data_IF_869070497429
#
_entry.id   IF_869070497429
#
_cell.length_a   1.000
_cell.length_b   1.000
_cell.length_c   1.000
_cell.angle_alpha   90.00
_cell.angle_beta   90.00
_cell.angle_gamma   90.00
#
_symmetry.space_group_name_H-M   'P 1'
#
loop_
_entity.id
_entity.type
_entity.pdbx_description
1 polymer ?
#
# COMPACT_ATOMS: atom_id res chain seq x y z
N UNK A 1 43.47 -34.53 -38.72
CA UNK A 1 44.51 -34.82 -39.10
C UNK A 1 45.36 -33.95 -39.23
N UNK A 2 46.79 -34.34 -38.68
CA UNK A 2 48.37 -33.37 -38.71
C UNK A 2 49.09 -34.42 -37.95
N UNK A 3 49.78 -35.59 -38.51
CA UNK A 3 50.56 -36.30 -37.47
C UNK A 3 52.22 -35.88 -37.80
N UNK A 4 52.24 -35.31 -36.89
CA UNK A 4 53.78 -34.80 -37.22
C UNK A 4 54.91 -35.80 -36.95
N UNK A 5 55.26 -36.65 -37.80
CA UNK A 5 56.34 -37.82 -37.83
C UNK A 5 57.72 -36.94 -37.81
N UNK A 6 58.05 -37.10 -36.80
CA UNK A 6 59.38 -36.51 -35.68
C UNK A 6 60.67 -37.66 -36.10
N UNK A 7 60.94 -37.71 -37.74
CA UNK A 7 62.16 -38.72 -37.67
C UNK A 7 63.12 -37.87 -36.61
N UNK A 8 64.26 -39.18 -36.16
CA UNK A 8 64.84 -38.77 -35.02
C UNK A 8 65.50 -39.87 -34.49
N UNK A 9 66.99 -39.97 -35.06
CA UNK A 9 67.86 -40.92 -34.36
C UNK A 9 67.74 -42.10 -33.96
N UNK A 10 67.98 -43.08 -34.69
CA UNK A 10 68.51 -44.28 -34.11
C UNK A 10 69.50 -43.98 -33.29
N UNK A 11 69.38 -44.93 -32.27
CA UNK A 11 70.71 -45.14 -31.30
C UNK A 11 71.55 -46.14 -31.76
N UNK A 12 72.87 -46.16 -32.25
CA UNK A 12 73.57 -46.78 -32.91
C UNK A 12 74.01 -47.99 -31.71
N UNK A 13 74.02 -49.13 -32.15
CA UNK A 13 74.30 -50.37 -31.50
C UNK A 13 75.48 -49.96 -31.09
N UNK A 14 76.31 -50.51 -29.56
CA UNK A 14 77.72 -50.29 -29.37
C UNK A 14 78.26 -51.82 -29.93
N UNK A 15 79.16 -50.93 -30.86
CA UNK A 15 79.74 -53.00 -30.82
C UNK A 15 80.66 -52.92 -29.98
N UNK A 16 80.85 -54.83 -29.46
CA UNK A 16 81.36 -55.49 -28.86
C UNK A 16 82.82 -55.51 -29.12
N UNK A 17 83.92 -55.94 -28.61
CA UNK A 17 85.19 -55.69 -28.54
C UNK A 17 85.68 -56.53 -29.99
N UNK A 18 84.42 -57.52 -30.75
CA UNK A 18 84.35 -58.25 -32.10
C UNK A 18 84.18 -57.50 -32.82
N UNK A 19 84.07 -56.55 -33.19
CA UNK A 19 83.32 -55.50 -33.96
C UNK A 19 81.45 -56.06 -34.99
N UNK A 20 81.13 -56.37 -33.49
CA UNK A 20 79.44 -56.90 -34.16
C UNK A 20 78.25 -56.35 -33.53
N UNK A 21 77.84 -55.76 -33.77
CA UNK A 21 76.95 -54.63 -33.12
C UNK A 21 76.14 -55.48 -32.07
N UNK A 22 75.80 -55.24 -30.53
CA UNK A 22 74.74 -55.74 -29.95
C UNK A 22 73.56 -54.89 -29.57
N UNK A 23 72.31 -55.80 -29.49
CA UNK A 23 70.95 -54.85 -29.38
C UNK A 23 70.99 -54.55 -27.64
N UNK A 24 70.65 -53.73 -27.36
CA UNK A 24 70.47 -53.26 -25.97
C UNK A 24 69.18 -54.47 -25.21
N UNK A 25 69.42 -54.66 -24.31
CA UNK A 25 68.01 -55.89 -23.74
C UNK A 25 66.73 -54.99 -23.65
N UNK A 26 65.65 -55.63 -24.23
CA UNK A 26 64.50 -55.45 -24.30
C UNK A 26 63.98 -55.00 -22.92
N UNK A 27 63.47 -54.15 -22.64
CA UNK A 27 62.64 -53.50 -20.99
C UNK A 27 61.56 -54.03 -21.61
N UNK A 28 61.69 -55.19 -20.54
CA UNK A 28 60.20 -56.50 -20.46
C UNK A 28 59.29 -55.66 -19.53
N UNK A 29 59.44 -54.72 -18.90
CA UNK A 29 58.61 -53.96 -18.06
C UNK A 29 57.10 -53.18 -18.53
N UNK A 30 55.94 -54.09 -18.52
CA UNK A 30 55.08 -54.10 -18.97
C UNK A 30 54.53 -52.17 -18.73
N UNK A 31 54.78 -51.17 -19.17
CA UNK A 31 54.17 -49.84 -19.48
C UNK A 31 52.35 -50.29 -19.38
N UNK A 32 51.27 -50.29 -18.18
CA UNK A 32 50.45 -49.84 -18.28
C UNK A 32 49.87 -48.66 -18.26
N UNK A 33 49.87 -48.33 -19.77
CA UNK A 33 49.18 -47.07 -19.98
C UNK A 33 47.73 -46.91 -18.57
N UNK A 34 48.02 -45.37 -18.05
CA UNK A 34 46.24 -45.27 -17.36
C UNK A 34 45.45 -44.71 -18.52
N UNK A 35 44.84 -45.41 -17.86
CA UNK A 35 43.07 -45.35 -18.97
C UNK A 35 42.23 -44.45 -17.87
N UNK A 36 42.59 -43.32 -17.89
CA UNK A 36 41.62 -42.11 -17.10
C UNK A 36 39.68 -43.12 -17.13
N UNK A 37 39.43 -43.02 -15.62
CA UNK A 37 38.46 -43.59 -15.57
C UNK A 37 37.33 -42.57 -16.27
N UNK A 38 36.22 -43.26 -17.02
CA UNK A 38 35.51 -42.54 -17.95
C UNK A 38 34.51 -41.48 -16.63
N UNK A 39 34.08 -40.26 -17.48
CA UNK A 39 33.99 -39.26 -16.23
C UNK A 39 32.43 -39.93 -15.56
N UNK A 40 32.59 -40.14 -14.10
CA UNK A 40 31.03 -40.13 -13.96
C UNK A 40 30.00 -39.45 -14.54
N UNK A 41 28.81 -39.91 -14.94
CA UNK A 41 27.46 -39.05 -15.91
C UNK A 41 26.79 -38.92 -15.36
N UNK A 42 27.26 -37.26 -15.33
CA UNK A 42 26.06 -36.41 -14.37
C UNK A 42 24.84 -36.69 -14.90
N UNK A 43 24.07 -37.36 -13.74
CA UNK A 43 22.63 -37.44 -14.42
C UNK A 43 21.72 -36.46 -14.40
N UNK A 44 21.05 -35.88 -15.61
CA UNK A 44 20.48 -34.81 -16.08
C UNK A 44 19.32 -34.23 -15.11
N UNK A 45 18.48 -35.00 -14.31
CA UNK A 45 17.58 -35.50 -13.10
C UNK A 45 18.19 -34.15 -12.46
N UNK A 46 19.21 -34.64 -11.57
CA UNK A 46 19.86 -33.68 -10.48
C UNK A 46 19.67 -31.85 -11.70
N UNK A 47 19.99 -31.63 -12.73
CA UNK A 47 19.99 -30.58 -12.67
C UNK A 47 18.63 -30.00 -13.47
N UNK A 48 17.99 -30.62 -13.74
CA UNK A 48 16.46 -30.11 -13.94
C UNK A 48 15.88 -30.01 -12.54
N UNK A 49 15.73 -30.98 -11.59
CA UNK A 49 15.81 -30.40 -9.79
C UNK A 49 16.08 -29.19 -9.54
N UNK A 50 17.32 -29.34 -10.11
CA UNK A 50 17.98 -27.93 -9.48
C UNK A 50 17.15 -26.93 -10.29
N UNK A 51 16.86 -26.92 -11.66
CA UNK A 51 16.24 -25.38 -11.76
C UNK A 51 14.69 -25.56 -11.67
N UNK A 52 14.18 -26.37 -11.39
CA UNK A 52 12.84 -26.50 -10.68
C UNK A 52 12.66 -26.07 -9.35
N UNK A 53 13.69 -26.61 -8.32
CA UNK A 53 13.95 -26.03 -7.00
C UNK A 53 13.90 -24.23 -7.15
N UNK A 54 15.05 -23.71 -8.52
CA UNK A 54 15.28 -22.26 -8.20
C UNK A 54 14.29 -21.50 -8.82
N UNK A 55 12.98 -22.58 -9.98
CA UNK A 55 12.06 -21.60 -10.37
C UNK A 55 10.79 -21.76 -9.62
N UNK A 56 10.96 -22.76 -8.66
CA UNK A 56 9.76 -22.58 -6.91
C UNK A 56 10.19 -21.62 -6.55
N UNK A 57 11.62 -21.02 -5.89
CA UNK A 57 11.80 -20.43 -5.31
C UNK A 57 11.72 -18.88 -5.60
N UNK A 58 12.15 -18.46 -6.97
CA UNK A 58 11.87 -17.32 -7.67
C UNK A 58 9.97 -16.85 -7.68
N UNK A 59 9.27 -18.09 -7.71
CA UNK A 59 7.95 -17.65 -7.71
C UNK A 59 7.85 -17.82 -6.40
N UNK A 60 7.43 -17.94 -5.44
CA UNK A 60 7.26 -17.90 -3.91
C UNK A 60 7.98 -16.19 -3.76
N UNK A 61 8.92 -15.93 -3.97
CA UNK A 61 9.56 -14.17 -3.97
C UNK A 61 8.60 -13.70 -4.59
N UNK A 62 8.40 -13.95 -5.83
CA UNK A 62 7.78 -13.22 -7.04
C UNK A 62 5.69 -12.91 -5.90
N UNK A 63 5.52 -13.98 -5.52
CA UNK A 63 4.02 -14.08 -4.15
C UNK A 63 4.00 -13.32 -3.30
N UNK A 64 5.56 -13.35 -2.45
CA UNK A 64 5.62 -12.23 -1.33
C UNK A 64 5.95 -11.26 -1.86
N UNK A 65 6.50 -10.86 -3.05
CA UNK A 65 6.41 -9.08 -3.26
C UNK A 65 5.33 -8.42 -3.62
N UNK A 66 4.46 -9.55 -4.18
CA UNK A 66 2.72 -8.93 -4.35
C UNK A 66 1.87 -9.07 -3.30
N UNK A 67 2.29 -9.88 -2.36
CA UNK A 67 1.51 -9.87 -1.15
C UNK A 67 1.36 -8.99 -0.16
N UNK A 68 2.98 -8.84 0.17
CA UNK A 68 3.67 -7.73 0.78
C UNK A 68 3.45 -6.32 -0.24
N UNK A 69 3.22 -6.02 -1.40
CA UNK A 69 3.22 -4.87 -1.97
C UNK A 69 2.05 -4.49 -1.65
N UNK A 70 1.18 -5.30 -2.01
CA UNK A 70 -0.48 -5.36 -1.83
C UNK A 70 -1.03 -4.72 -0.37
N UNK A 71 0.07 -5.51 0.74
CA UNK A 71 -0.32 -4.97 1.95
C UNK A 71 0.02 -3.44 2.30
N UNK A 72 1.25 -3.49 2.48
CA UNK A 72 1.43 -1.93 2.43
C UNK A 72 0.94 -0.89 1.49
N UNK A 73 0.50 -1.34 0.68
CA UNK A 73 -0.57 -0.59 -0.44
C UNK A 73 -1.89 0.07 0.84
N UNK A 74 -2.04 -1.41 1.18
CA UNK A 74 -3.47 -1.28 1.59
C UNK A 74 -3.66 -0.88 3.18
N UNK A 75 -2.08 -0.95 3.72
CA UNK A 75 -1.78 -0.23 4.93
C UNK A 75 -1.77 1.78 5.07
N UNK A 76 -1.10 1.40 3.92
CA UNK A 76 -0.93 2.96 3.86
C UNK A 76 -2.51 4.20 2.85
N UNK A 77 -2.68 3.28 2.87
CA UNK A 77 -4.33 3.75 2.23
C UNK A 77 -4.94 4.07 3.54
N UNK A 78 -5.50 2.42 4.11
CA UNK A 78 -6.01 2.66 5.49
C UNK A 78 -5.42 3.79 6.45
N UNK A 79 -4.28 4.11 6.74
CA UNK A 79 -3.63 5.21 7.52
C UNK A 79 -3.25 6.27 7.01
N UNK A 80 -3.64 6.49 5.74
CA UNK A 80 -4.17 8.28 4.77
C UNK A 80 -5.90 8.20 5.33
N UNK A 81 -6.62 7.23 5.77
CA UNK A 81 -7.85 7.55 6.07
C UNK A 81 -8.34 7.64 7.05
N UNK A 82 -7.60 7.13 8.14
CA UNK A 82 -7.61 7.31 9.63
C UNK A 82 -7.60 8.52 10.27
N UNK A 83 -8.47 8.59 11.02
CA UNK A 83 -8.95 9.28 11.96
C UNK A 83 -7.41 10.36 13.10
N UNK A 84 -6.51 11.07 12.42
CA UNK A 84 -5.33 11.54 13.36
C UNK A 84 -5.44 12.44 14.46
N UNK A 85 -6.55 13.30 14.37
CA UNK A 85 -7.01 13.97 15.86
C UNK A 85 -7.90 13.13 16.76
N UNK A 86 -7.05 13.88 18.03
CA UNK A 86 -8.05 13.25 19.41
C UNK A 86 -9.65 13.29 19.37
N UNK A 87 -9.98 14.21 18.72
CA UNK A 87 -11.24 14.89 18.46
C UNK A 87 -12.37 13.88 17.67
N UNK A 88 -11.55 13.70 16.40
CA UNK A 88 -12.05 12.62 15.73
C UNK A 88 -12.62 11.27 15.96
N UNK A 89 -11.51 10.66 16.84
CA UNK A 89 -10.84 8.96 17.78
C UNK A 89 -12.32 9.56 18.64
N UNK A 90 -12.30 10.43 19.41
CA UNK A 90 -13.80 10.45 20.17
C UNK A 90 -14.75 9.95 19.77
N UNK A 91 -14.99 11.31 18.46
CA UNK A 91 -16.10 11.62 18.43
C UNK A 91 -16.31 9.87 17.24
N UNK A 92 -15.80 8.86 16.73
CA UNK A 92 -15.69 7.86 16.13
C UNK A 92 -16.69 6.91 17.36
N UNK A 93 -16.35 6.73 18.27
CA UNK A 93 -17.26 5.80 19.48
C UNK A 93 -18.70 6.41 19.38
N UNK A 94 -18.93 6.95 18.83
CA UNK A 94 -20.81 7.53 18.93
C UNK A 94 -21.03 7.30 17.74
N UNK A 95 -20.42 6.83 16.61
CA UNK A 95 -20.64 6.12 15.09
C UNK A 95 -21.54 5.04 15.64
N UNK A 96 -22.83 4.54 14.76
CA UNK A 96 -23.28 3.18 14.39
C UNK A 96 -22.34 2.71 13.30
N UNK A 97 -21.63 0.96 13.80
CA UNK A 97 -21.52 0.28 12.50
C UNK A 97 -22.28 0.52 11.53
N UNK A 98 -21.70 0.60 10.04
CA UNK A 98 -22.52 -0.02 8.72
C UNK A 98 -22.71 -1.71 8.52
N UNK A 99 -23.49 -1.83 8.34
CA UNK A 99 -24.10 -3.39 8.20
C UNK A 99 -23.29 -3.61 6.30
N UNK A 100 -22.83 -4.78 6.61
CA UNK A 100 -21.64 -4.65 5.24
C UNK A 100 -22.44 -4.86 3.76
N UNK A 101 -24.21 -4.57 3.56
CA UNK A 101 -24.51 -4.16 2.56
C UNK A 101 -25.85 -2.93 2.95
N UNK A 102 -25.12 -2.38 4.20
CA UNK A 102 -26.31 -1.03 4.62
C UNK A 102 -26.17 -0.19 4.31
N UNK A 103 -27.00 0.59 4.03
CA UNK A 103 -26.78 2.23 3.70
C UNK A 103 -25.82 2.82 4.31
N UNK A 104 -24.70 3.43 4.01
CA UNK A 104 -23.50 4.16 4.68
C UNK A 104 -24.05 5.63 4.51
N UNK A 105 -24.30 6.39 5.87
CA UNK A 105 -24.25 7.37 6.21
C UNK A 105 -23.44 8.31 6.97
N UNK A 106 -22.70 9.02 5.93
CA UNK A 106 -21.16 10.46 6.66
C UNK A 106 -22.18 11.50 6.85
N UNK A 107 -21.58 11.92 8.10
CA UNK A 107 -21.60 13.67 8.60
C UNK A 107 -19.89 14.15 8.00
N UNK A 108 -20.45 15.26 7.20
CA UNK A 108 -19.59 15.81 6.35
C UNK A 108 -19.33 17.38 7.63
N UNK A 109 -18.24 17.87 8.23
CA UNK A 109 -17.81 18.82 8.61
C UNK A 109 -16.50 19.47 8.15
N UNK A 110 -17.14 20.44 7.69
CA UNK A 110 -15.60 21.63 7.12
C UNK A 110 -15.88 22.57 8.34
N UNK A 111 -14.29 23.07 8.61
CA UNK A 111 -14.20 24.01 9.57
C UNK A 111 -13.22 25.26 9.36
N UNK A 112 -13.24 25.74 9.46
CA UNK A 112 -12.14 26.89 9.70
C UNK A 112 -11.07 27.32 10.71
N UNK A 113 -9.79 26.47 10.54
CA UNK A 113 -9.19 26.27 11.31
C UNK A 113 -7.89 27.23 10.70
N UNK A 114 -7.19 27.76 11.09
CA UNK A 114 -6.03 28.37 10.35
C UNK A 114 -4.55 27.52 10.85
N UNK A 115 -3.66 27.61 10.23
CA UNK A 115 -2.21 26.63 10.62
C UNK A 115 -1.71 27.65 11.88
N UNK A 116 -1.53 28.77 12.12
CA UNK A 116 -1.59 29.35 13.15
C UNK A 116 -2.11 29.53 14.44
N UNK A 117 -3.14 28.80 14.31
CA UNK A 117 -4.40 28.33 15.57
C UNK A 117 -3.94 27.58 16.14
N UNK A 118 -4.47 27.40 17.69
CA UNK A 118 -4.13 26.66 18.82
C UNK A 118 -4.99 25.59 18.45
N UNK A 119 -4.72 24.09 18.59
CA UNK A 119 -5.70 23.53 18.48
C UNK A 119 -6.51 23.10 19.55
N UNK A 120 -6.46 23.67 20.54
CA UNK A 120 -8.03 24.03 21.52
C UNK A 120 -8.60 25.52 21.46
N UNK A 121 -8.15 25.89 20.06
CA UNK A 121 -9.38 27.17 19.95
C UNK A 121 -10.71 26.72 19.48
N UNK A 122 -11.93 27.90 19.85
CA UNK A 122 -13.05 27.72 19.11
C UNK A 122 -13.65 27.79 18.01
N UNK A 123 -13.23 26.93 17.17
CA UNK A 123 -13.44 27.12 15.96
C UNK A 123 -15.03 26.67 15.61
N UNK A 124 -15.72 27.52 13.97
CA UNK A 124 -16.55 27.24 13.73
C UNK A 124 -16.57 26.55 12.82
N UNK A 125 -17.79 25.43 12.23
CA UNK A 125 -17.91 24.58 11.50
C UNK A 125 -18.41 25.42 10.66
N UNK A 126 -18.07 25.67 9.42
CA UNK A 126 -18.67 26.43 8.07
C UNK A 126 -19.73 25.97 7.29
N UNK A 127 -19.59 24.59 7.50
CA UNK A 127 -20.24 23.44 6.40
C UNK A 127 -20.35 22.47 6.99
N UNK A 128 -21.78 22.25 7.91
CA UNK A 128 -22.18 20.61 8.09
C UNK A 128 -23.03 20.12 6.97
N UNK A 129 -22.68 18.41 6.69
CA UNK A 129 -23.61 18.30 5.30
C UNK A 129 -23.38 16.48 5.68
N UNK A 130 -24.87 16.54 5.23
CA UNK A 130 -24.80 14.79 5.16
C UNK A 130 -25.13 13.83 3.97
N UNK A 131 -24.02 12.64 4.22
CA UNK A 131 -24.04 12.28 2.80
C UNK A 131 -24.82 11.07 2.98
N UNK A 132 -25.72 10.64 2.22
CA UNK A 132 -26.19 8.65 2.22
C UNK A 132 -26.20 8.24 1.04
N UNK A 133 -25.08 7.07 1.21
CA UNK A 133 -24.64 6.44 -0.07
C UNK A 133 -25.58 5.55 -0.03
N UNK A 134 -26.40 4.66 -0.86
CA UNK A 134 -27.10 4.03 -0.63
C UNK A 134 -26.75 2.88 -2.20
N UNK A 135 -26.29 1.65 -1.41
CA UNK A 135 -25.77 0.87 -2.18
C UNK A 135 -26.99 0.35 -3.39
N UNK A 136 -27.95 -0.28 -2.95
CA UNK A 136 -29.56 -0.92 -3.68
C UNK A 136 -29.98 -0.04 -4.59
N UNK A 137 -30.32 1.42 -4.22
CA UNK A 137 -30.75 2.20 -5.55
C UNK A 137 -29.23 2.65 -6.48
N UNK A 138 -28.15 2.64 -6.02
CA UNK A 138 -26.78 2.91 -6.90
C UNK A 138 -26.96 4.75 -6.64
N UNK A 139 -27.16 5.00 -5.53
CA UNK A 139 -27.73 6.67 -5.42
C UNK A 139 -27.24 6.95 -4.51
N UNK A 140 -26.31 8.22 -4.79
CA UNK A 140 -25.73 9.27 -3.24
C UNK A 140 -27.21 10.62 -3.22
N UNK A 141 -27.33 10.84 -1.54
CA UNK A 141 -27.82 12.18 -1.52
C UNK A 141 -27.17 12.66 -0.48
N UNK A 142 -27.24 13.90 -0.86
CA UNK A 142 -26.61 14.55 0.15
C UNK A 142 -27.67 15.79 0.71
N UNK A 143 -27.35 16.04 2.25
CA UNK A 143 -28.11 16.89 2.91
C UNK A 143 -27.53 17.88 3.17
N UNK A 144 -27.66 19.14 2.75
CA UNK A 144 -26.21 20.26 3.34
C UNK A 144 -27.34 21.23 4.99
N UNK A 145 -26.58 20.99 6.01
CA UNK A 145 -27.42 22.25 6.90
C UNK A 145 -26.68 23.10 6.99
N UNK A 146 -28.23 24.63 7.06
CA UNK A 146 -27.27 25.96 6.99
C UNK A 146 -26.56 26.22 8.12
N UNK A 147 -25.66 26.78 8.28
CA UNK A 147 -24.28 27.21 10.10
C UNK A 147 -25.32 27.88 10.35
N UNK A 148 -26.36 28.39 10.14
CA UNK A 148 -27.33 29.21 11.19
C UNK A 148 -28.49 28.77 11.64
N UNK A 149 -28.59 27.38 11.32
CA UNK A 149 -29.80 26.53 11.74
C UNK A 149 -30.09 26.34 12.86
N UNK A 150 -30.67 26.65 14.04
CA UNK A 150 -31.13 26.87 14.82
C UNK A 150 -31.96 25.48 15.46
N UNK A 151 -30.87 25.01 16.68
CA UNK A 151 -31.09 23.48 16.64
C UNK A 151 -30.99 23.31 18.48
N UNK A 152 -30.90 21.71 19.30
CA UNK A 152 -31.05 22.26 20.73
C UNK A 152 -29.29 21.78 20.20
N UNK A 153 -28.43 22.94 20.73
CA UNK A 153 -26.66 22.32 20.87
C UNK A 153 -26.67 21.33 21.96
N UNK A 154 -25.79 19.99 21.62
CA UNK A 154 -25.66 19.40 23.13
C UNK A 154 -24.15 19.09 22.95
N UNK A 155 -23.98 18.79 23.90
CA UNK A 155 -22.40 18.47 23.83
C UNK A 155 -22.21 17.84 25.35
N UNK A 156 -21.75 16.75 25.37
CA UNK A 156 -20.70 15.82 26.61
C UNK A 156 -20.39 16.90 27.49
N UNK A 157 -21.12 16.51 29.24
CA UNK A 157 -20.52 17.21 29.95
C UNK A 157 -20.92 18.88 29.93
N UNK A 158 -21.69 18.73 28.88
CA UNK A 158 -22.84 20.21 29.24
C UNK A 158 -24.03 20.34 29.11
N UNK A 159 -24.66 21.31 29.36
CA UNK A 159 -26.23 22.06 29.57
C UNK A 159 -26.57 21.80 28.14
N UNK A 160 -27.98 21.57 27.77
CA UNK A 160 -27.79 21.16 26.30
C UNK A 160 -28.98 22.59 26.15
N UNK A 161 -28.53 23.19 25.34
CA UNK A 161 -29.42 24.88 25.10
C UNK A 161 -29.54 24.89 23.31
N UNK A 162 -30.31 26.01 23.14
CA UNK A 162 -31.14 26.41 21.69
C UNK A 162 -30.03 27.45 21.21
N UNK A 163 -29.60 27.02 20.18
CA UNK A 163 -28.08 27.52 19.53
C UNK A 163 -27.99 27.50 17.91
N UNK A 164 -27.53 28.38 17.41
CA UNK A 164 -27.42 27.80 16.09
C UNK A 164 -26.00 26.49 16.02
N UNK A 165 -26.16 25.32 14.61
CA UNK A 165 -25.87 24.17 14.75
C UNK A 165 -24.16 24.43 15.02
N UNK A 166 -23.39 25.50 14.38
CA UNK A 166 -22.50 25.95 14.15
C UNK A 166 -21.51 26.09 15.48
N UNK A 167 -22.38 26.35 16.63
CA UNK A 167 -21.64 26.49 18.18
C UNK A 167 -21.51 25.09 18.07
N UNK A 168 -22.18 23.94 18.11
CA UNK A 168 -22.03 22.89 18.54
C UNK A 168 -20.24 21.86 18.60
N UNK A 169 -19.85 22.67 17.25
CA UNK A 169 -18.33 22.60 16.13
C UNK A 169 -17.75 23.13 17.82
N UNK A 170 -18.01 24.88 17.81
CA UNK A 170 -17.12 25.61 18.76
C UNK A 170 -17.03 25.24 20.35
N UNK A 171 -18.06 24.52 21.01
CA UNK A 171 -18.18 24.20 21.78
C UNK A 171 -17.23 22.83 22.08
N UNK A 172 -17.22 22.01 21.57
CA UNK A 172 -16.95 20.75 21.91
C UNK A 172 -16.07 20.15 20.74
N UNK A 173 -16.16 20.46 19.42
CA UNK A 173 -15.33 19.95 18.71
C UNK A 173 -16.41 18.78 17.74
N UNK A 174 -15.87 17.94 17.06
CA UNK A 174 -16.75 17.03 16.27
C UNK A 174 -17.41 16.40 16.88
N UNK A 175 -17.57 16.13 18.18
CA UNK A 175 -17.86 15.42 19.13
C UNK A 175 -19.68 16.30 19.42
N UNK A 176 -19.35 17.44 19.60
CA UNK A 176 -20.63 18.12 20.17
C UNK A 176 -21.31 18.30 18.87
N UNK A 177 -20.34 18.20 17.56
CA UNK A 177 -21.24 18.66 16.21
C UNK A 177 -22.04 17.09 16.30
N UNK A 178 -21.74 16.10 16.02
CA UNK A 178 -22.06 14.78 15.94
C UNK A 178 -23.01 14.68 17.31
N UNK A 179 -22.69 14.90 18.00
CA UNK A 179 -23.80 14.54 19.08
C UNK A 179 -25.51 15.52 18.70
N UNK A 180 -24.93 16.92 18.44
CA UNK A 180 -26.26 17.39 18.03
C UNK A 180 -26.98 17.12 16.52
N UNK A 181 -26.11 16.64 15.59
CA UNK A 181 -26.77 16.23 14.72
C UNK A 181 -27.70 14.94 15.00
N UNK A 182 -26.88 14.19 15.79
CA UNK A 182 -27.59 12.50 16.11
C UNK A 182 -29.09 12.93 16.77
N UNK A 183 -28.97 13.90 17.66
CA UNK A 183 -30.26 14.12 18.31
C UNK A 183 -31.35 14.83 17.57
N UNK A 184 -30.81 15.62 16.79
CA UNK A 184 -31.84 16.24 15.44
C UNK A 184 -32.20 15.16 14.73
N UNK A 185 -31.74 13.96 14.19
CA UNK A 185 -31.89 13.36 13.50
C UNK A 185 -32.75 11.72 14.10
N UNK A 186 -32.47 11.37 15.63
CA UNK A 186 -32.84 10.95 16.27
C UNK A 186 -34.49 10.73 15.87
N UNK A 187 -35.31 11.98 15.57
CA UNK A 187 -37.11 11.11 15.45
C UNK A 187 -37.22 10.80 14.01
N UNK A 188 -36.44 11.15 12.92
CA UNK A 188 -36.25 10.33 11.80
C UNK A 188 -35.05 8.38 11.36
N UNK A 189 -35.01 8.54 12.56
CA UNK A 189 -33.97 7.30 12.77
C UNK A 189 -33.13 7.18 12.12
N UNK A 190 -32.65 8.07 11.11
CA UNK A 190 -31.02 8.23 10.53
C UNK A 190 -29.90 7.73 11.40
N UNK A 191 -29.15 6.72 11.61
CA UNK A 191 -27.97 6.31 11.84
C UNK A 191 -26.60 7.64 11.42
N UNK A 192 -25.82 7.73 12.06
CA UNK A 192 -24.61 8.63 11.31
C UNK A 192 -23.20 7.35 11.72
N UNK A 193 -22.56 7.06 10.61
CA UNK A 193 -21.99 6.03 10.47
C UNK A 193 -20.30 6.27 10.68
N UNK A 194 -20.28 7.79 9.45
CA UNK A 194 -18.95 8.27 9.25
C UNK A 194 -18.71 9.47 10.11
N UNK A 195 -17.55 9.94 10.29
CA UNK A 195 -17.42 11.52 10.27
C UNK A 195 -16.58 11.56 9.70
N UNK A 196 -16.70 12.70 8.97
CA UNK A 196 -15.22 13.44 7.99
C UNK A 196 -15.20 14.76 8.11
N UNK A 197 -13.77 15.33 8.90
CA UNK A 197 -13.71 16.34 9.22
C UNK A 197 -12.60 16.98 8.10
N UNK A 198 -12.93 18.38 7.38
CA UNK A 198 -12.14 18.80 6.55
C UNK A 198 -12.07 20.28 6.91
N UNK A 199 -10.78 20.83 6.83
CA UNK A 199 -9.86 22.27 6.92
C UNK A 199 -9.97 22.57 5.81
N UNK A 200 -10.11 24.28 6.07
CA UNK A 200 -9.47 25.20 4.45
C UNK A 200 -7.83 24.54 3.77
N UNK A 201 -6.99 23.95 3.93
CA UNK A 201 -5.82 23.65 3.59
C UNK A 201 -6.25 22.20 3.39
N UNK A 202 -6.63 21.31 3.91
CA UNK A 202 -6.75 19.74 3.42
C UNK A 202 -7.61 19.67 2.08
N UNK A 203 -8.68 20.44 2.27
CA UNK A 203 -9.59 20.91 1.19
C UNK A 203 -9.35 21.35 -0.42
N UNK A 204 -8.30 22.29 0.19
CA UNK A 204 -7.34 22.96 -1.02
C UNK A 204 -6.29 21.58 -1.96
N UNK A 205 -5.57 21.35 -0.52
CA UNK A 205 -5.12 20.05 -0.92
C UNK A 205 -5.30 18.77 -2.17
N UNK A 206 -6.79 18.52 -1.67
CA UNK A 206 -7.57 17.72 -2.25
C UNK A 206 -7.92 17.84 -3.63
N UNK A 207 -8.31 19.31 -3.99
CA UNK A 207 -8.43 19.79 -5.10
C UNK A 207 -7.61 19.76 -5.83
N UNK A 208 -6.27 20.29 -5.74
CA UNK A 208 -4.93 20.16 -5.87
C UNK A 208 -4.51 18.82 -6.48
N UNK A 209 -5.00 17.91 -5.95
CA UNK A 209 -4.44 16.51 -6.18
C UNK A 209 -4.91 15.73 -7.02
N UNK A 210 -6.51 16.16 -7.51
CA UNK A 210 -7.30 15.64 -8.25
C UNK A 210 -7.15 16.85 -9.61
N UNK A 211 -6.32 17.60 -9.86
CA UNK A 211 -6.09 18.69 -10.96
C UNK A 211 -6.98 19.79 -11.11
N UNK A 212 -7.37 20.05 -9.63
CA UNK A 212 -8.66 21.21 -10.31
C UNK A 212 -9.85 20.53 -10.31
N UNK A 213 -10.71 21.66 -10.43
CA UNK A 213 -12.03 21.34 -10.92
C UNK A 213 -12.86 22.58 -11.55
N UNK A 214 -13.78 22.64 -12.48
CA UNK A 214 -13.84 23.48 -13.49
C UNK A 214 -15.55 23.62 -12.48
N UNK A 215 -15.91 25.17 -12.53
CA UNK A 215 -17.14 25.14 -12.16
C UNK A 215 -17.78 26.76 -12.70
N UNK A 216 -19.17 26.30 -12.87
CA UNK A 216 -19.97 27.72 -13.77
C UNK A 216 -19.88 28.45 -12.58
N UNK A 217 -19.46 29.79 -12.91
CA UNK A 217 -19.78 30.79 -12.06
C UNK A 217 -20.28 31.94 -12.98
N UNK A 218 -21.73 32.52 -12.63
CA UNK A 218 -22.63 33.61 -13.32
C UNK A 218 -21.63 34.33 -13.25
N UNK A 219 -21.37 35.50 -14.50
CA UNK A 219 -20.35 36.38 -15.00
C UNK A 219 -20.88 37.56 -13.64
N UNK A 220 -21.79 37.47 -13.40
CA UNK A 220 -22.20 38.85 -11.80
C UNK A 220 -21.05 38.66 -10.73
N UNK A 221 -20.70 37.58 -10.33
CA UNK A 221 -19.89 36.93 -9.40
C UNK A 221 -18.53 37.13 -9.62
N UNK A 222 -18.03 37.13 -10.99
CA UNK A 222 -16.63 37.70 -11.90
C UNK A 222 -16.65 39.03 -12.23
N UNK A 223 -16.74 39.92 -11.24
CA UNK A 223 -15.72 41.07 -11.24
C UNK A 223 -16.13 41.85 -9.63
N UNK A 224 -14.90 41.99 -9.13
CA UNK A 224 -14.49 42.82 -8.22
C UNK A 224 -13.02 43.10 -8.53
#
# INVERSE_FOLDING_TARGET
MRTTLKRGIGRGASTNGNGRGVLPPAALTPMARYRQPPPRRRTGLRLVGQIVLWALVALLMIASALAGGAYLFLHEQVDAIQAKTKDVIEARERLNAVPPEGTAVALVIGYDRREDEPRNGSYRSDTVMLLRADPRQEALSMLSFPRDLQVEVTCPGHTPYIGKINEAYSLCGAKGAVATVQKLLKPQGVPINYLITVNFSGFKEIVDRLGGVWIDVDRRYLNT
#
